data_IF_691678670887
#
_entry.id   IF_691678670887
#
_cell.length_a   1.000
_cell.length_b   1.000
_cell.length_c   1.000
_cell.angle_alpha   90.00
_cell.angle_beta   90.00
_cell.angle_gamma   90.00
#
_symmetry.space_group_name_H-M   'P 1'
#
loop_
_entity.id
_entity.type
_entity.pdbx_description
1 polymer ?
#
# COMPACT_ATOMS: atom_id res chain seq x y z
N UNK A 1 -5.20 -5.75 -7.69
CA UNK A 1 -6.12 -4.33 -7.78
C UNK A 1 -5.46 -3.88 -9.18
N UNK A 2 -6.02 -3.41 -9.66
CA UNK A 2 -5.39 -2.09 -11.35
C UNK A 2 -5.61 -1.09 -10.90
N UNK A 3 -5.18 -0.19 -12.05
CA UNK A 3 -4.60 1.57 -11.40
C UNK A 3 -6.04 1.82 -11.90
N UNK A 4 -6.64 1.31 -12.48
CA UNK A 4 -8.12 2.21 -12.30
C UNK A 4 -8.46 2.30 -11.14
N UNK A 5 -8.87 1.28 -10.42
CA UNK A 5 -9.11 1.08 -8.87
C UNK A 5 -8.58 1.61 -8.31
N UNK A 6 -7.33 1.56 -8.11
CA UNK A 6 -6.39 2.33 -7.61
C UNK A 6 -6.75 3.92 -7.69
N UNK A 7 -6.47 4.91 -8.31
CA UNK A 7 -6.90 5.76 -9.18
C UNK A 7 -8.56 6.14 -8.22
N UNK A 8 -9.83 5.12 -8.25
CA UNK A 8 -10.88 5.27 -8.26
C UNK A 8 -10.93 5.26 -6.09
N UNK A 9 -10.14 4.63 -5.76
CA UNK A 9 -10.00 4.73 -4.23
C UNK A 9 -9.10 6.03 -3.72
N UNK A 10 -8.20 6.47 -4.57
CA UNK A 10 -7.28 7.40 -4.12
C UNK A 10 -8.43 9.16 -4.02
N UNK A 11 -9.69 8.90 -4.84
CA UNK A 11 -10.30 9.86 -5.06
C UNK A 11 -11.20 9.91 -4.17
N UNK A 12 -11.59 8.80 -2.95
CA UNK A 12 -12.40 8.57 -1.78
C UNK A 12 -11.41 9.76 -0.60
N UNK A 13 -10.65 9.93 -0.52
CA UNK A 13 -9.46 10.35 0.10
C UNK A 13 -10.19 12.35 0.08
N UNK A 14 -10.92 12.71 -0.92
CA UNK A 14 -11.18 14.09 -1.35
C UNK A 14 -12.45 14.29 0.07
N UNK A 15 -12.75 15.61 0.52
CA UNK A 15 -13.61 16.27 0.98
C UNK A 15 -15.16 16.15 0.63
N UNK A 16 -14.92 15.89 -0.31
CA UNK A 16 -16.28 15.95 -1.57
C UNK A 16 -16.78 14.70 -1.85
N UNK A 17 -15.97 13.51 -1.43
CA UNK A 17 -16.34 12.26 -1.64
C UNK A 17 -15.64 11.21 -0.69
N UNK A 18 -15.70 11.73 0.35
CA UNK A 18 -15.00 10.44 1.75
C UNK A 18 -16.32 10.53 2.50
N UNK A 19 -16.56 9.37 2.99
CA UNK A 19 -17.62 9.00 4.01
C UNK A 19 -16.50 8.59 5.58
N UNK A 20 -15.68 8.67 5.83
CA UNK A 20 -14.91 8.63 6.95
C UNK A 20 -15.82 9.34 8.06
N UNK A 21 -15.95 8.43 8.73
CA UNK A 21 -16.97 9.38 10.05
C UNK A 21 -15.87 9.68 10.77
N UNK A 22 -14.93 8.91 11.41
CA UNK A 22 -14.03 8.56 12.66
C UNK A 22 -12.87 8.51 11.70
N UNK A 23 -11.46 8.72 12.78
CA UNK A 23 -10.04 8.49 12.57
C UNK A 23 -9.75 7.91 14.31
N UNK A 24 -9.60 6.79 14.09
CA UNK A 24 -9.00 6.25 15.21
C UNK A 24 -7.25 6.07 14.76
N UNK A 25 -6.97 5.37 16.16
CA UNK A 25 -4.99 4.90 16.36
C UNK A 25 -4.19 5.28 17.81
N UNK A 26 -3.30 5.14 17.40
CA UNK A 26 -2.12 6.23 18.76
C UNK A 26 -1.23 6.71 18.45
N UNK A 27 -0.66 7.38 19.27
CA UNK A 27 0.54 7.77 19.16
C UNK A 27 1.47 7.23 19.87
N UNK A 28 2.91 6.82 19.17
CA UNK A 28 3.65 6.14 20.06
C UNK A 28 5.13 6.73 20.14
N UNK A 29 5.77 6.72 21.23
CA UNK A 29 6.97 6.85 21.31
C UNK A 29 8.45 5.60 20.98
N UNK A 30 9.58 6.25 20.87
CA UNK A 30 10.76 5.65 20.42
C UNK A 30 10.64 4.38 21.41
N UNK A 31 10.14 4.23 22.08
CA UNK A 31 10.35 2.98 23.22
C UNK A 31 9.35 1.90 22.92
N UNK A 32 8.19 2.13 22.10
CA UNK A 32 7.03 1.45 21.84
C UNK A 32 6.10 1.62 22.87
N UNK A 33 6.06 2.70 23.77
CA UNK A 33 4.91 2.50 24.79
C UNK A 33 3.81 4.02 24.01
N UNK A 34 2.81 3.77 24.22
CA UNK A 34 1.45 4.26 23.33
C UNK A 34 1.58 5.27 24.86
N UNK A 35 1.58 6.47 23.85
CA UNK A 35 1.55 8.16 24.59
C UNK A 35 -0.42 8.46 24.93
N UNK A 36 -0.84 8.58 23.86
CA UNK A 36 -2.46 8.95 23.74
C UNK A 36 -2.82 7.93 22.44
N UNK A 37 -4.16 7.58 22.90
CA UNK A 37 -4.95 7.18 21.60
C UNK A 37 -5.44 8.05 20.87
N UNK A 38 -5.72 7.94 19.86
CA UNK A 38 -6.95 8.71 18.83
C UNK A 38 -7.90 8.32 18.38
N UNK A 39 -9.46 8.94 18.76
CA UNK A 39 -10.79 8.56 19.03
C UNK A 39 -11.41 10.08 18.20
N UNK A 40 -11.22 10.41 17.26
CA UNK A 40 -11.52 11.87 16.83
C UNK A 40 -12.89 11.81 15.24
N UNK A 41 -13.83 12.41 15.66
CA UNK A 41 -15.24 12.17 14.98
C UNK A 41 -14.26 13.67 13.75
N UNK A 42 -14.40 12.88 12.75
CA UNK A 42 -14.39 13.76 11.04
C UNK A 42 -14.93 15.05 11.28
N UNK A 43 -16.45 14.68 11.68
CA UNK A 43 -17.74 15.33 11.21
C UNK A 43 -17.58 17.25 12.39
N UNK A 44 -16.16 16.82 13.39
CA UNK A 44 -15.63 17.87 14.51
C UNK A 44 -14.60 18.41 13.91
N UNK A 45 -14.11 18.11 13.07
CA UNK A 45 -12.40 18.75 12.80
C UNK A 45 -13.23 19.99 11.76
N UNK A 46 -11.95 20.89 11.94
CA UNK A 46 -12.39 21.97 10.81
C UNK A 46 -11.81 21.32 9.31
N UNK A 47 -12.21 22.35 8.52
CA UNK A 47 -11.73 21.79 7.09
C UNK A 47 -10.64 21.37 6.54
N UNK A 48 -9.57 22.03 6.91
CA UNK A 48 -7.90 22.32 6.75
C UNK A 48 -7.29 21.04 7.81
N UNK A 49 -8.21 20.59 8.68
CA UNK A 49 -7.61 19.53 9.82
C UNK A 49 -7.92 18.19 9.39
N UNK A 50 -9.78 18.13 8.64
CA UNK A 50 -9.88 17.25 7.89
C UNK A 50 -8.62 16.35 6.55
N UNK A 51 -8.63 17.52 5.69
CA UNK A 51 -8.01 17.15 4.67
C UNK A 51 -6.12 16.92 5.12
N UNK A 52 -5.63 17.36 6.51
CA UNK A 52 -4.16 17.16 6.91
C UNK A 52 -4.65 15.32 7.06
N UNK A 53 -5.50 14.70 7.80
CA UNK A 53 -5.88 13.25 7.97
C UNK A 53 -5.82 12.58 6.95
N UNK A 54 -6.76 13.10 5.77
CA UNK A 54 -7.03 12.65 4.82
C UNK A 54 -5.78 12.72 4.13
N UNK A 55 -5.18 13.54 3.84
CA UNK A 55 -3.53 13.77 3.21
C UNK A 55 -2.80 12.39 3.60
N UNK A 56 -2.68 12.35 4.69
CA UNK A 56 -1.53 11.07 5.63
C UNK A 56 -2.25 9.60 5.08
N UNK A 57 -3.35 9.64 5.17
CA UNK A 57 -4.26 8.49 5.10
C UNK A 57 -3.69 7.94 3.37
N UNK A 58 -4.50 8.74 2.19
CA UNK A 58 -4.32 8.87 1.40
C UNK A 58 -3.05 8.32 0.68
N UNK A 59 -2.13 9.18 1.17
CA UNK A 59 -0.54 8.47 1.59
C UNK A 59 -0.22 7.03 0.86
N UNK A 60 -0.64 6.35 1.77
CA UNK A 60 -0.56 4.80 1.96
C UNK A 60 -1.21 4.26 0.90
N UNK A 61 -1.82 4.87 -0.22
CA UNK A 61 -2.28 4.61 -1.67
C UNK A 61 -1.71 5.30 -2.20
N UNK A 62 -0.24 5.69 -2.13
CA UNK A 62 0.80 6.59 -3.50
C UNK A 62 2.06 5.36 -3.87
N UNK A 63 2.42 6.05 -4.95
CA UNK A 63 3.89 5.42 -5.61
C UNK A 63 2.91 4.69 -7.03
N UNK A 64 3.79 3.54 -7.14
CA UNK A 64 3.54 2.30 -8.06
C UNK A 64 3.39 0.99 -7.59
N UNK A 65 2.29 0.06 -8.18
CA UNK A 65 1.69 -0.75 -8.10
C UNK A 65 2.99 -2.10 -8.46
N UNK A 66 3.23 -3.05 -7.50
CA UNK A 66 4.24 -3.86 -7.90
C UNK A 66 5.63 -3.13 -7.40
N UNK A 67 5.33 -2.12 -6.85
CA UNK A 67 6.48 -1.69 -5.93
C UNK A 67 6.56 -1.04 -4.73
N UNK A 68 5.82 0.22 -4.75
CA UNK A 68 5.43 0.89 -3.31
C UNK A 68 4.63 0.10 -2.65
N UNK A 69 3.35 0.11 -3.81
CA UNK A 69 2.13 -0.51 -3.35
C UNK A 69 1.90 -2.57 -3.68
N UNK A 70 2.09 -3.49 -2.91
CA UNK A 70 2.60 -4.70 -3.09
C UNK A 70 0.85 -5.53 -2.61
N UNK A 71 0.56 -6.44 -3.25
CA UNK A 71 -0.30 -7.70 -3.04
C UNK A 71 0.01 -8.69 -1.81
N UNK A 72 -0.49 -8.72 -0.85
CA UNK A 72 -0.03 -9.47 0.16
C UNK A 72 -1.27 -10.33 0.26
N UNK A 73 -1.13 -11.96 -0.29
CA UNK A 73 -2.07 -12.55 -0.33
C UNK A 73 -2.04 -13.86 0.88
N UNK A 74 -3.61 -13.65 1.27
CA UNK A 74 -3.57 -15.20 2.46
C UNK A 74 -3.88 -16.31 1.62
N UNK A 75 -3.42 -17.51 1.60
CA UNK A 75 -3.90 -18.60 1.65
C UNK A 75 -5.54 -19.28 1.55
N UNK A 76 -6.05 -19.60 1.22
CA UNK A 76 -7.31 -20.18 1.18
C UNK A 76 -7.57 -20.80 2.70
N UNK A 77 -6.75 -21.49 3.67
CA UNK A 77 -6.42 -22.18 4.35
C UNK A 77 -6.69 -20.65 5.64
N UNK A 78 -5.93 -19.91 5.50
CA UNK A 78 -5.38 -18.95 6.39
C UNK A 78 -6.91 -17.76 6.47
N UNK A 79 -7.35 -17.95 5.12
CA UNK A 79 -8.80 -16.72 5.19
C UNK A 79 -9.92 -17.65 5.87
N UNK A 80 -9.78 -19.34 6.05
CA UNK A 80 -11.16 -19.66 6.95
C UNK A 80 -10.38 -19.80 8.38
N UNK A 81 -9.27 -19.93 8.68
CA UNK A 81 -8.49 -20.38 9.93
C UNK A 81 -7.97 -19.54 10.82
N UNK A 82 -7.44 -18.68 10.02
CA UNK A 82 -6.10 -17.62 11.21
C UNK A 82 -6.70 -16.71 11.94
N UNK A 83 -6.06 -16.48 12.81
CA UNK A 83 -6.50 -15.20 13.73
C UNK A 83 -5.95 -14.02 13.73
N UNK A 84 -4.92 -13.38 12.25
CA UNK A 84 -5.11 -12.53 11.57
C UNK A 84 -5.61 -11.94 10.30
N UNK A 85 -6.87 -12.88 9.60
CA UNK A 85 -7.47 -12.74 8.91
C UNK A 85 -8.88 -12.14 9.68
N UNK A 86 -8.73 -13.18 10.79
CA UNK A 86 -10.50 -12.68 11.49
C UNK A 86 -10.54 -11.49 12.37
N UNK A 87 -9.19 -11.18 12.46
CA UNK A 87 -8.94 -9.94 12.97
C UNK A 87 -9.17 -9.07 12.00
N UNK A 88 -8.87 -8.70 11.00
CA UNK A 88 -9.08 -7.83 9.65
C UNK A 88 -10.41 -8.00 9.51
N UNK A 89 -11.08 -9.25 9.39
CA UNK A 89 -12.33 -8.66 9.01
C UNK A 89 -13.48 -8.53 9.88
N UNK A 90 -13.04 -8.73 11.07
CA UNK A 90 -13.81 -8.12 12.44
C UNK A 90 -14.06 -6.34 12.37
N UNK A 91 -12.39 -5.66 11.93
CA UNK A 91 -11.87 -4.62 11.87
C UNK A 91 -12.62 -4.30 10.97
N UNK A 92 -12.54 -4.34 10.12
CA UNK A 92 -13.82 -4.27 8.38
C UNK A 92 -15.06 -4.64 8.41
N UNK A 93 -15.85 -5.19 9.26
CA UNK A 93 -17.13 -5.83 9.47
C UNK A 93 -17.55 -4.38 10.36
N UNK A 94 -16.75 -4.33 11.31
CA UNK A 94 -17.57 -3.61 12.49
C UNK A 94 -16.98 -1.82 12.43
N UNK A 95 -16.52 -1.68 11.01
CA UNK A 95 -15.74 -0.34 10.73
C UNK A 95 -14.75 0.39 12.07
N UNK A 96 -14.02 -0.57 12.06
CA UNK A 96 -13.35 0.07 13.16
C UNK A 96 -13.82 0.58 14.61
N UNK A 97 -15.07 0.02 14.72
CA UNK A 97 -16.14 0.73 16.16
C UNK A 97 -15.55 -0.58 17.14
N UNK A 98 -14.76 -1.74 17.32
CA UNK A 98 -15.03 -2.50 18.03
C UNK A 98 -13.34 -1.90 18.76
N UNK A 99 -13.53 -1.70 20.06
CA UNK A 99 -11.99 -1.44 20.52
C UNK A 99 -11.52 -2.17 21.03
N UNK A 100 -11.25 -3.27 21.29
CA UNK A 100 -10.34 -4.80 21.58
C UNK A 100 -9.71 -4.68 20.00
N UNK A 101 -10.65 -5.24 19.09
CA UNK A 101 -9.54 -5.17 18.21
C UNK A 101 -8.83 -4.07 17.50
N UNK A 102 -9.07 -2.92 17.92
CA UNK A 102 -8.06 -2.13 17.52
C UNK A 102 -7.04 -1.57 17.97
N UNK A 103 -7.41 -2.21 19.34
CA UNK A 103 -5.66 -2.03 20.60
C UNK A 103 -5.04 -3.63 19.87
N UNK A 104 -5.55 -4.31 19.13
CA UNK A 104 -4.92 -5.79 19.29
C UNK A 104 -4.08 -5.58 18.02
N UNK A 105 -4.43 -4.84 17.24
CA UNK A 105 -4.15 -4.34 15.79
C UNK A 105 -3.03 -3.68 16.13
N UNK A 106 -3.07 -2.65 16.92
CA UNK A 106 -1.90 -1.50 17.27
C UNK A 106 -1.07 -1.86 17.90
N UNK A 107 -1.36 -3.26 18.63
CA UNK A 107 -0.08 -3.64 19.49
C UNK A 107 0.59 -4.54 18.40
N UNK A 108 0.58 -5.36 17.81
CA UNK A 108 1.19 -6.25 16.64
C UNK A 108 1.53 -5.16 15.72
N UNK A 109 1.25 -4.35 15.28
CA UNK A 109 1.97 -3.21 14.67
C UNK A 109 3.07 -2.55 15.58
N UNK A 110 2.87 -2.01 16.81
CA UNK A 110 4.25 -1.77 17.49
C UNK A 110 5.12 -2.89 17.90
N UNK A 111 5.19 -4.31 18.16
CA UNK A 111 5.82 -5.32 18.65
C UNK A 111 6.24 -5.37 16.74
N UNK A 112 6.22 -5.44 16.42
CA UNK A 112 6.42 -5.91 14.54
C UNK A 112 7.27 -4.84 14.07
N UNK A 113 7.09 -3.34 14.19
CA UNK A 113 7.95 -2.28 13.45
C UNK A 113 9.37 -1.94 13.91
N UNK A 114 10.17 -1.52 13.52
CA UNK A 114 11.19 -0.70 14.21
C UNK A 114 11.41 0.44 13.90
N UNK A 115 10.88 2.04 14.41
CA UNK A 115 11.07 3.10 14.07
C UNK A 115 12.80 3.75 14.25
N UNK A 116 13.31 3.30 15.00
CA UNK A 116 14.32 3.60 15.79
C UNK A 116 14.27 4.49 16.67
N UNK A 117 14.60 5.54 16.48
CA UNK A 117 14.60 6.71 18.02
C UNK A 117 13.02 7.52 17.61
N UNK A 118 12.36 6.72 16.41
CA UNK A 118 11.48 8.21 16.30
C UNK A 118 10.31 7.74 16.26
N UNK A 119 9.64 8.48 17.36
CA UNK A 119 7.74 8.22 18.02
C UNK A 119 7.41 8.46 15.89
N UNK A 120 6.21 7.84 16.42
CA UNK A 120 5.04 7.82 15.33
C UNK A 120 3.46 7.18 15.60
N UNK A 121 2.96 8.14 14.49
CA UNK A 121 1.20 8.01 14.42
C UNK A 121 0.79 7.03 14.09
N UNK A 122 -0.02 5.93 14.75
CA UNK A 122 -0.75 4.93 13.76
C UNK A 122 -1.82 5.18 13.27
N UNK A 123 -2.48 5.37 12.47
CA UNK A 123 -3.54 6.06 11.81
C UNK A 123 -4.72 5.12 11.21
N UNK A 124 -6.25 4.63 11.49
CA UNK A 124 -7.30 4.10 11.10
C UNK A 124 -7.88 4.64 10.70
N UNK A 125 -8.57 4.25 9.50
CA UNK A 125 -10.06 5.03 9.03
C UNK A 125 -10.32 4.06 8.44
N UNK A 126 -11.92 3.68 8.12
CA UNK A 126 -12.82 3.02 7.61
C UNK A 126 -14.05 4.07 6.55
N UNK A 127 -13.69 3.11 5.50
CA UNK A 127 -14.58 4.04 4.57
C UNK A 127 -16.03 2.48 3.85
N UNK A 128 -17.01 3.13 3.71
CA UNK A 128 -18.07 1.99 2.94
C UNK A 128 -17.97 3.02 1.45
N UNK A 129 -18.35 2.28 0.34
CA UNK A 129 -18.32 2.74 -1.19
C UNK A 129 -18.92 1.77 -1.51
N UNK A 130 -20.11 2.23 -2.02
CA UNK A 130 -21.07 2.03 -3.22
C UNK A 130 -20.64 2.34 -4.03
N UNK A 131 -19.81 1.34 -4.80
CA UNK A 131 -19.46 0.75 -6.29
C UNK A 131 -20.37 1.19 -7.46
N UNK A 132 -20.75 1.98 -8.28
CA UNK A 132 -21.13 2.82 -9.21
C UNK A 132 -21.27 1.16 -10.30
N UNK A 133 -22.30 0.64 -10.71
CA UNK A 133 -22.77 -0.20 -11.60
C UNK A 133 -22.06 0.35 -13.21
N UNK A 134 -21.33 -0.28 -13.68
CA UNK A 134 -21.00 -0.04 -15.04
C UNK A 134 -21.42 -0.89 -16.47
N UNK A 135 -21.90 -0.35 -16.93
CA UNK A 135 -22.95 -1.21 -18.29
C UNK A 135 -21.41 -1.56 -19.00
N UNK A 136 -21.55 -2.45 -20.21
CA UNK A 136 -20.86 -3.00 -21.07
C UNK A 136 -20.50 -1.48 -21.92
N UNK A 137 -21.31 -0.65 -21.86
CA UNK A 137 -20.66 0.89 -22.52
C UNK A 137 -20.17 1.58 -21.61
N UNK A 138 -19.59 0.97 -20.45
CA UNK A 138 -18.74 2.15 -19.60
C UNK A 138 -19.72 3.52 -19.31
N UNK A 139 -20.95 3.35 -19.53
CA UNK A 139 -22.15 4.44 -18.91
C UNK A 139 -22.38 4.08 -17.46
N UNK A 140 -22.31 4.93 -16.48
CA UNK A 140 -22.60 4.83 -15.08
C UNK A 140 -24.28 4.52 -14.68
N UNK A 141 -25.06 3.57 -14.55
CA UNK A 141 -26.38 3.37 -14.30
C UNK A 141 -26.65 3.51 -12.90
N UNK A 142 -26.98 4.50 -12.47
CA UNK A 142 -27.46 5.42 -11.08
C UNK A 142 -28.62 4.36 -9.97
N UNK A 143 -29.18 3.68 -10.93
CA UNK A 143 -30.13 2.66 -9.90
C UNK A 143 -30.02 1.52 -9.66
N UNK A 144 -29.00 0.50 -10.24
CA UNK A 144 -28.79 -0.86 -10.15
C UNK A 144 -28.07 -0.85 -8.43
N UNK A 145 -27.91 -1.72 -7.99
CA UNK A 145 -27.74 -2.16 -6.78
C UNK A 145 -25.92 -2.66 -6.78
N UNK A 146 -25.29 -1.44 -6.29
CA UNK A 146 -23.81 -1.48 -6.45
C UNK A 146 -23.57 -2.29 -5.50
N UNK A 147 -22.51 -3.44 -5.46
CA UNK A 147 -22.10 -3.71 -4.22
C UNK A 147 -21.17 -3.03 -2.98
N UNK A 148 -21.44 -2.80 -1.92
CA UNK A 148 -20.94 -1.88 -1.05
C UNK A 148 -19.53 -2.12 -0.61
N UNK A 149 -18.67 -1.54 -0.98
CA UNK A 149 -17.02 -1.67 -0.37
C UNK A 149 -16.67 -1.61 0.37
N UNK A 150 -16.70 -2.13 1.75
CA UNK A 150 -16.63 -1.87 2.76
C UNK A 150 -14.90 -2.14 3.31
N UNK A 151 -13.85 -0.74 3.79
CA UNK A 151 -12.00 -1.17 3.83
C UNK A 151 -12.31 0.33 4.62
N UNK A 152 -10.93 -0.68 4.96
CA UNK A 152 -10.01 0.33 6.45
C UNK A 152 -8.41 0.66 5.68
N UNK A 153 -8.28 1.72 6.12
CA UNK A 153 -6.90 2.14 5.50
C UNK A 153 -6.08 2.25 6.86
N UNK A 154 -4.90 1.67 6.83
CA UNK A 154 -3.66 2.04 8.19
C UNK A 154 -2.70 2.82 7.50
N UNK A 155 -2.54 3.79 8.45
CA UNK A 155 -0.91 4.62 7.86
C UNK A 155 -0.22 4.68 8.83
N UNK A 156 1.13 4.47 9.13
CA UNK A 156 2.38 4.67 10.14
C UNK A 156 2.88 5.47 9.93
N UNK A 157 3.06 6.55 10.44
CA UNK A 157 3.68 8.00 10.27
C UNK A 157 4.58 8.23 10.88
N UNK A 158 5.80 8.51 10.67
CA UNK A 158 6.87 9.28 11.62
C UNK A 158 6.62 10.86 12.09
N UNK A 159 6.76 10.60 13.69
CA UNK A 159 6.40 12.02 13.99
C UNK A 159 8.02 12.90 14.08
N UNK A 160 7.53 14.04 13.66
CA UNK A 160 9.26 14.62 13.55
C UNK A 160 9.41 15.47 15.41
N UNK A 161 10.43 15.60 15.92
CA UNK A 161 10.20 16.22 17.04
C UNK A 161 10.61 17.81 17.03
N UNK A 162 10.15 18.63 17.84
CA UNK A 162 10.02 19.70 17.75
C UNK A 162 11.04 20.81 17.57
N UNK A 163 10.85 21.34 17.01
CA UNK A 163 12.51 22.41 16.28
C UNK A 163 12.28 23.57 16.99
N UNK A 164 13.49 24.38 17.24
CA UNK A 164 12.94 26.16 17.63
C UNK A 164 13.43 26.56 16.32
N UNK A 165 12.93 27.36 15.72
CA UNK A 165 12.48 28.24 14.10
C UNK A 165 12.04 29.81 15.26
N UNK A 166 12.54 30.77 14.26
CA UNK A 166 12.71 32.27 14.47
C UNK A 166 11.27 32.32 13.33
N UNK A 167 9.74 32.88 14.33
CA UNK A 167 8.65 33.07 13.83
C UNK A 167 8.43 34.61 13.93
N UNK A 168 8.15 35.23 12.41
CA UNK A 168 7.55 36.95 13.11
C UNK A 168 6.63 36.42 13.61
N UNK A 169 6.07 37.26 15.09
CA UNK A 169 5.03 37.51 15.41
C UNK A 169 4.10 38.90 14.93
N UNK A 170 2.87 39.09 14.00
CA UNK A 170 2.22 40.25 13.93
C UNK A 170 2.21 41.38 14.76
N UNK A 171 1.58 41.09 16.14
CA UNK A 171 1.13 41.82 17.44
C UNK A 171 2.37 42.21 17.69
N UNK A 172 3.40 41.82 18.26
CA UNK A 172 4.40 42.54 18.48
C UNK A 172 5.71 42.88 17.76
N UNK A 173 5.76 42.38 16.34
CA UNK A 173 6.04 43.36 15.23
C UNK A 173 7.82 42.90 15.73
N UNK A 174 7.76 41.86 16.21
CA UNK A 174 9.32 41.06 16.20
C UNK A 174 9.69 39.48 16.31
N UNK A 175 10.73 39.41 15.45
CA UNK A 175 10.63 37.47 15.58
C UNK A 175 11.69 36.96 17.23
N UNK A 176 10.57 36.50 17.47
CA UNK A 176 10.77 35.41 18.53
C UNK A 176 11.40 34.20 18.09
N UNK A 177 12.06 33.26 19.03
CA UNK A 177 12.11 32.09 19.19
C UNK A 177 10.79 31.08 19.35
N UNK A 178 10.65 30.21 18.68
CA UNK A 178 9.08 29.73 18.90
C UNK A 178 9.23 28.14 18.89
N UNK A 179 8.69 26.70 19.50
CA UNK A 179 8.98 25.40 19.41
C UNK A 179 7.87 25.79 18.35
N UNK A 180 8.56 24.67 17.35
CA UNK A 180 7.15 23.60 16.20
C UNK A 180 6.68 22.54 17.25
N UNK A 181 5.78 22.44 17.21
CA UNK A 181 4.62 20.62 17.95
C UNK A 181 5.64 20.08 17.31
N UNK A 182 4.94 18.51 17.47
CA UNK A 182 5.68 17.38 16.97
C UNK A 182 4.77 17.29 15.93
N UNK A 183 5.10 16.91 14.98
CA UNK A 183 4.90 16.62 13.51
C UNK A 183 4.42 15.74 12.84
N UNK A 184 2.85 14.68 12.37
CA UNK A 184 3.43 13.62 11.96
C UNK A 184 3.48 13.89 10.47
N UNK A 185 4.34 12.78 9.69
CA UNK A 185 4.90 13.21 8.53
C UNK A 185 4.22 11.98 7.73
N UNK A 186 5.06 12.27 6.07
CA UNK A 186 4.36 11.23 5.27
C UNK A 186 4.37 9.64 5.73
N UNK A 187 3.57 9.22 5.53
CA UNK A 187 3.18 7.28 6.18
C UNK A 187 5.13 6.66 5.62
N UNK A 188 5.40 6.24 6.23
CA UNK A 188 6.49 5.08 6.13
C UNK A 188 6.35 3.57 5.47
N UNK A 189 5.41 3.29 6.18
CA UNK A 189 4.49 2.31 6.04
C UNK A 189 2.64 2.59 6.14
N UNK A 190 2.19 1.48 5.83
CA UNK A 190 0.66 1.31 5.70
C UNK A 190 0.22 0.22 5.26
N UNK A 191 -1.10 -0.27 5.36
CA UNK A 191 -1.90 -1.25 4.64
C UNK A 191 -3.60 -0.64 4.45
N UNK A 192 -3.94 -1.11 2.86
CA UNK A 192 -5.35 -1.00 3.08
C UNK A 192 -6.16 -2.94 2.98
N UNK A 193 -7.29 -2.72 3.86
CA UNK A 193 -7.81 -4.12 3.61
C UNK A 193 -9.49 -4.42 4.02
N UNK A 194 -9.97 -4.82 2.90
CA UNK A 194 -9.89 -5.96 1.59
C UNK A 194 -9.15 -4.85 0.44
N UNK A 195 -8.59 -5.78 -0.29
CA UNK A 195 -8.07 -5.40 -1.50
C UNK A 195 -8.83 -4.77 -2.39
N UNK A 196 -9.29 -3.49 -3.52
CA UNK A 196 -10.44 -3.04 -4.29
C UNK A 196 -10.00 -3.81 -5.77
N UNK A 197 -10.21 -5.25 -5.93
CA UNK A 197 -10.18 -6.13 -7.06
C UNK A 197 -11.39 -6.28 -7.71
N UNK A 198 -11.40 -6.20 -9.25
CA UNK A 198 -12.60 -6.38 -10.14
C UNK A 198 -13.74 -5.78 -9.60
N UNK A 199 -13.61 -4.57 -8.56
CA UNK A 199 -14.78 -3.52 -8.25
C UNK A 199 -15.31 -4.71 -7.06
N UNK A 200 -14.79 -5.30 -6.91
CA UNK A 200 -15.37 -6.23 -5.25
C UNK A 200 -14.55 -6.06 -4.23
N UNK A 201 -14.80 -6.42 -3.08
CA UNK A 201 -13.68 -6.52 -2.04
C UNK A 201 -13.12 -8.04 -1.98
N UNK A 202 -11.85 -8.13 -2.23
CA UNK A 202 -10.69 -9.26 -2.21
C UNK A 202 -10.26 -8.99 -1.41
N UNK A 203 -11.03 -10.07 -0.30
CA UNK A 203 -10.72 -10.24 1.20
C UNK A 203 -9.32 -11.35 1.40
N UNK A 204 -8.72 -12.36 0.04
CA UNK A 204 -7.77 -12.68 0.14
C UNK A 204 -6.60 -11.84 0.20
N UNK A 205 -6.67 -10.14 0.14
CA UNK A 205 -5.76 -9.45 -0.06
C UNK A 205 -5.72 -7.93 0.51
N UNK A 206 -5.03 -7.79 0.72
CA UNK A 206 -3.72 -6.84 1.90
C UNK A 206 -3.43 -6.09 0.96
N UNK A 207 -3.79 -4.78 0.02
CA UNK A 207 -2.69 -3.90 -0.37
C UNK A 207 -1.87 -3.23 0.87
N UNK A 208 -0.63 -3.97 1.06
CA UNK A 208 0.79 -2.97 1.83
C UNK A 208 1.35 -1.83 0.88
N UNK A 209 1.57 -0.75 1.89
CA UNK A 209 2.19 0.33 1.28
C UNK A 209 3.35 0.36 1.87
N UNK A 210 4.74 0.54 1.41
CA UNK A 210 6.21 0.71 1.90
C UNK A 210 6.78 2.14 0.93
N UNK A 211 7.29 3.13 1.24
CA UNK A 211 7.34 4.34 1.35
C UNK A 211 8.75 4.46 0.19
N UNK A 212 9.67 3.11 0.93
CA UNK A 212 10.94 3.04 -0.01
C UNK A 212 10.29 1.32 -1.28
N UNK A 213 10.35 1.75 -2.38
CA UNK A 213 10.65 0.67 -2.73
C UNK A 213 11.69 -0.61 -2.46
N UNK A 214 12.11 -0.37 -2.45
CA UNK A 214 13.18 -1.30 -2.10
C UNK A 214 13.81 -1.82 -1.40
N UNK A 215 12.88 -1.38 -0.21
CA UNK A 215 12.82 -1.93 1.21
C UNK A 215 11.24 -2.15 1.49
N UNK A 216 10.92 -3.54 1.08
CA UNK A 216 8.92 -3.56 1.78
C UNK A 216 8.85 -3.80 2.57
N UNK A 217 9.92 -3.88 3.85
CA UNK A 217 9.66 -4.40 4.93
C UNK A 217 8.93 -6.01 5.52
N UNK A 218 9.91 -6.67 4.70
CA UNK A 218 9.23 -8.16 4.66
C UNK A 218 8.71 -8.84 5.64
N UNK A 219 9.70 -8.49 6.57
CA UNK A 219 9.29 -8.89 8.59
C UNK A 219 8.49 -8.09 9.17
N UNK A 220 8.07 -7.03 8.65
CA UNK A 220 6.72 -6.30 9.11
C UNK A 220 4.80 -7.18 8.72
N UNK A 221 5.72 -7.87 7.48
CA UNK A 221 4.38 -8.24 6.07
C UNK A 221 4.54 -9.68 7.05
N UNK A 222 5.07 -10.14 7.19
CA UNK A 222 5.06 -11.71 7.88
C UNK A 222 4.55 -11.49 9.33
N UNK A 223 4.73 -10.79 9.83
CA UNK A 223 4.62 -10.66 11.51
C UNK A 223 3.08 -10.57 11.78
N UNK A 224 2.52 -9.48 10.61
CA UNK A 224 1.07 -8.86 11.15
C UNK A 224 0.17 -9.77 10.14
N UNK A 225 1.02 -10.54 9.06
CA UNK A 225 -0.29 -11.08 8.57
C UNK A 225 0.27 -13.00 8.34
N UNK A 226 1.18 -13.37 8.80
CA UNK A 226 1.84 -14.45 8.53
C UNK A 226 1.84 -15.26 7.49
N UNK A 227 2.04 -14.34 6.31
CA UNK A 227 2.29 -14.84 4.77
C UNK A 227 3.74 -15.03 4.55
N UNK A 228 3.99 -15.77 3.91
CA UNK A 228 5.15 -15.55 2.81
C UNK A 228 4.88 -13.93 2.06
N UNK A 229 6.16 -13.15 2.48
CA UNK A 229 6.79 -11.88 2.36
C UNK A 229 6.85 -11.97 0.76
N UNK A 230 6.23 -10.82 -0.18
CA UNK A 230 6.58 -10.88 -1.49
C UNK A 230 7.71 -10.49 -1.71
N UNK A 231 8.37 -10.92 -2.59
CA UNK A 231 9.95 -10.28 -2.99
C UNK A 231 9.31 -8.93 -3.73
N UNK A 232 10.61 -8.14 -3.06
CA UNK A 232 11.33 -6.64 -3.49
C UNK A 232 11.31 -6.95 -5.22
N UNK A 233 10.76 -5.38 -6.14
CA UNK A 233 10.89 -5.59 -7.02
C UNK A 233 12.40 -5.59 -7.33
N UNK A 234 13.33 -5.43 -6.85
CA UNK A 234 14.87 -5.54 -7.12
C UNK A 234 15.23 -7.04 -6.83
N UNK A 235 14.86 -7.62 -6.03
CA UNK A 235 14.70 -8.95 -5.60
C UNK A 235 14.27 -9.88 -7.21
N UNK A 236 13.18 -9.72 -7.53
CA UNK A 236 12.57 -10.03 -8.31
C UNK A 236 13.36 -10.17 -9.53
N UNK A 237 13.54 -8.52 -9.64
CA UNK A 237 14.25 -8.21 -10.92
C UNK A 237 16.01 -9.60 -10.60
N UNK A 238 16.68 -9.70 -9.65
CA UNK A 238 17.97 -10.24 -9.36
C UNK A 238 17.89 -11.76 -9.69
N UNK A 239 16.95 -12.31 -9.30
CA UNK A 239 15.94 -13.83 -9.43
C UNK A 239 16.05 -14.01 -10.92
N UNK A 240 15.18 -13.17 -11.72
CA UNK A 240 14.99 -13.39 -13.00
C UNK A 240 16.50 -13.08 -13.82
N UNK A 241 17.05 -12.00 -13.09
CA UNK A 241 18.22 -12.14 -14.05
C UNK A 241 19.33 -13.67 -13.86
N UNK A 242 19.22 -13.62 -12.76
CA UNK A 242 19.91 -15.00 -12.34
C UNK A 242 19.55 -16.47 -12.87
N UNK A 243 18.27 -16.56 -13.28
CA UNK A 243 17.35 -17.53 -14.11
C UNK A 243 17.85 -17.43 -15.32
N UNK A 244 18.46 -15.75 -16.04
CA UNK A 244 18.34 -15.97 -16.85
C UNK A 244 20.02 -16.35 -17.38
N UNK A 245 20.19 -15.87 -16.64
CA UNK A 245 21.98 -16.53 -16.78
C UNK A 245 22.14 -17.76 -16.46
N UNK A 246 21.08 -18.66 -15.80
CA UNK A 246 21.18 -20.16 -15.82
C UNK A 246 20.72 -20.77 -16.89
N UNK A 247 19.76 -20.30 -17.77
CA UNK A 247 18.97 -20.79 -18.97
C UNK A 247 20.11 -20.70 -19.94
N UNK A 248 21.08 -19.24 -20.17
CA UNK A 248 21.77 -19.19 -21.29
C UNK A 248 23.29 -19.37 -20.52
N UNK A 249 23.47 -20.43 -20.66
CA UNK A 249 24.35 -21.09 -20.00
C UNK A 249 25.42 -21.12 -20.81
N UNK A 250 27.12 -21.28 -20.39
CA UNK A 250 28.26 -20.94 -20.53
C UNK A 250 28.43 -21.50 -22.41
N UNK A 251 27.53 -22.11 -22.92
CA UNK A 251 28.03 -22.86 -24.07
C UNK A 251 26.73 -22.20 -25.34
N UNK A 252 25.82 -21.39 -25.03
CA UNK A 252 24.95 -20.24 -25.99
C UNK A 252 26.27 -19.40 -26.14
N UNK A 253 26.08 -19.34 -27.42
CA UNK A 253 26.68 -18.43 -28.52
C UNK A 253 26.50 -16.87 -28.24
N UNK A 254 26.88 -15.96 -28.43
CA UNK A 254 26.91 -14.37 -28.49
C UNK A 254 25.29 -13.91 -29.20
N UNK A 255 25.20 -14.74 -30.08
CA UNK A 255 24.42 -14.09 -31.06
C UNK A 255 22.67 -14.17 -30.62
N UNK A 256 22.90 -15.64 -29.56
CA UNK A 256 21.51 -16.09 -28.84
C UNK A 256 21.46 -15.22 -27.75
N UNK A 257 22.48 -15.04 -27.19
CA UNK A 257 22.63 -13.81 -25.80
C UNK A 257 21.70 -12.77 -26.18
N UNK A 258 22.28 -12.21 -26.99
CA UNK A 258 22.43 -10.82 -28.08
C UNK A 258 20.32 -10.94 -28.49
N UNK A 259 20.19 -11.83 -29.51
CA UNK A 259 18.71 -11.82 -29.71
C UNK A 259 17.89 -11.76 -28.08
N UNK A 260 17.57 -12.77 -26.94
CA UNK A 260 16.77 -12.59 -26.28
C UNK A 260 16.73 -11.66 -25.53
N UNK A 261 18.18 -10.69 -25.15
CA UNK A 261 18.48 -9.32 -24.96
C UNK A 261 17.36 -8.21 -25.66
N UNK A 262 17.09 -8.39 -26.59
CA UNK A 262 16.65 -7.45 -28.50
C UNK A 262 14.84 -8.07 -27.88
N UNK A 263 14.90 -9.07 -27.40
CA UNK A 263 13.38 -9.32 -27.63
C UNK A 263 12.82 -9.03 -25.86
N UNK A 264 13.71 -8.79 -24.94
CA UNK A 264 12.76 -8.19 -23.62
C UNK A 264 13.09 -7.18 -23.97
N UNK A 265 13.91 -6.28 -24.51
CA UNK A 265 13.70 -4.75 -24.46
C UNK A 265 12.87 -4.40 -25.73
N UNK A 266 12.47 -5.01 -26.70
CA UNK A 266 11.22 -4.86 -27.40
C UNK A 266 9.97 -4.99 -26.19
N UNK A 267 9.80 -6.29 -25.92
CA UNK A 267 8.52 -6.49 -25.03
C UNK A 267 8.03 -4.70 -23.47
N UNK A 268 9.63 -4.21 -23.35
CA UNK A 268 9.80 -3.25 -22.94
C UNK A 268 9.29 -1.93 -23.45
N UNK A 269 10.08 -1.84 -24.76
CA UNK A 269 9.62 -0.49 -25.34
C UNK A 269 8.03 -0.63 -25.71
N UNK A 270 7.52 -1.58 -26.39
CA UNK A 270 6.10 -1.84 -26.84
C UNK A 270 5.42 -1.10 -25.15
N UNK A 271 5.44 -2.08 -23.87
CA UNK A 271 4.70 -1.82 -22.71
C UNK A 271 4.88 -0.14 -22.75
N UNK A 272 5.83 0.48 -22.54
CA UNK A 272 6.01 1.50 -22.81
C UNK A 272 5.67 2.83 -23.38
N UNK A 273 4.85 2.16 -24.83
CA UNK A 273 4.56 2.86 -25.94
C UNK A 273 3.40 2.64 -26.10
N UNK A 274 3.02 1.80 -25.17
CA UNK A 274 1.29 1.92 -25.36
C UNK A 274 0.90 2.21 -24.31
N UNK A 275 1.67 3.04 -23.27
CA UNK A 275 1.18 4.02 -22.17
C UNK A 275 0.22 3.10 -21.21
N UNK A 276 0.19 1.95 -21.56
CA UNK A 276 -0.70 1.12 -20.37
C UNK A 276 0.03 1.57 -19.24
N UNK A 277 -0.75 2.00 -18.02
CA UNK A 277 -0.58 2.00 -16.53
C UNK A 277 -0.19 0.77 -15.77
N UNK A 278 -0.43 -0.21 -16.09
CA UNK A 278 -0.10 -1.39 -15.36
C UNK A 278 1.38 -1.77 -15.38
N UNK A 279 2.17 -2.56 -13.98
CA UNK A 279 3.36 -3.09 -14.59
C UNK A 279 3.22 -3.66 -15.76
N UNK A 280 4.32 -3.86 -16.58
CA UNK A 280 4.40 -5.26 -17.67
C UNK A 280 4.80 -6.59 -16.23
N UNK A 281 4.13 -7.38 -16.69
CA UNK A 281 4.63 -9.03 -16.27
C UNK A 281 4.74 -9.58 -16.92
N UNK A 282 5.67 -10.28 -17.06
CA UNK A 282 5.88 -11.35 -17.61
C UNK A 282 5.64 -13.02 -17.03
N UNK A 283 4.77 -13.50 -17.76
CA UNK A 283 5.22 -15.04 -17.17
C UNK A 283 6.39 -16.46 -17.33
N UNK A 284 6.20 -16.99 -16.68
CA UNK A 284 7.35 -18.16 -17.15
C UNK A 284 6.77 -18.59 -18.50
N UNK A 285 5.75 -18.89 -19.41
CA UNK A 285 5.49 -19.33 -20.24
C UNK A 285 6.53 -17.72 -21.57
N UNK A 286 6.16 -16.58 -21.46
CA UNK A 286 6.65 -15.36 -21.85
C UNK A 286 8.09 -15.41 -21.97
N UNK A 287 9.15 -16.13 -21.09
CA UNK A 287 10.44 -16.18 -20.64
C UNK A 287 10.35 -17.35 -21.69
N UNK A 288 10.04 -18.58 -21.59
CA UNK A 288 9.77 -19.23 -22.23
C UNK A 288 9.92 -19.14 -23.78
N UNK A 289 8.96 -18.70 -24.41
CA UNK A 289 9.19 -18.38 -25.86
C UNK A 289 9.70 -17.58 -25.96
N UNK A 290 10.68 -16.44 -25.32
CA UNK A 290 11.49 -15.64 -26.02
C UNK A 290 12.67 -16.32 -25.47
N UNK A 291 13.28 -17.43 -25.16
CA UNK A 291 14.26 -18.15 -24.94
C UNK A 291 14.11 -19.23 -26.40
N UNK A 292 12.99 -20.02 -26.20
CA UNK A 292 12.84 -20.98 -27.31
C UNK A 292 12.85 -20.01 -28.84
N UNK A 293 12.52 -18.71 -29.15
CA UNK A 293 12.37 -18.58 -30.69
C UNK A 293 13.79 -17.40 -30.43
N UNK A 294 14.91 -17.44 -29.55
CA UNK A 294 16.28 -17.01 -29.58
C UNK A 294 16.83 -18.30 -29.96
N UNK A 295 16.22 -19.53 -29.73
CA UNK A 295 17.88 -20.53 -30.06
C UNK A 295 17.36 -21.73 -29.03
N UNK A 296 17.50 -21.23 -27.98
CA UNK A 296 18.06 -21.89 -26.42
C UNK A 296 16.86 -23.33 -26.46
N UNK A 297 17.49 -24.20 -26.84
CA UNK A 297 16.88 -25.72 -26.51
C UNK A 297 16.18 -25.93 -25.21
N UNK A 298 14.79 -26.46 -25.35
CA UNK A 298 13.96 -26.97 -24.37
C UNK A 298 14.75 -28.27 -23.33
N UNK A 299 15.30 -28.73 -23.62
CA UNK A 299 16.39 -29.44 -23.18
C UNK A 299 17.47 -29.32 -21.88
N UNK A 300 17.45 -27.87 -21.76
CA UNK A 300 18.46 -27.37 -20.95
C UNK A 300 17.34 -26.43 -19.81
#
# INVERSE_FOLDING_TARGET
>A
MNQKELNELRRRFRLDKNNFSRVYGCYVNSNKEIIAWVDTSMGLMRQEEQEMYLGLLKKSLSGTLGKNLIDVVFSTQQVADSDEHRLLQTLRQTELKDPASRETLCRQIIDCIDMGETNYLILLAADAYDVPHRSKDDEIQADASGEVFKYFVCSICPVKAPTLELRYDLDQSEFHSSSTGYIATSPELGFLYPAFDNRTANIYNVLFYSKNAAEIHQEVIDALFHVDPPMSAEEQKNAFGSALADALDKDCSYDVVQSVHEQIRARIEDHKESKDPEPLEMTAGDVGGILANSGVNDEQ
#
